data_IF_411784983021
#
_entry.id   IF_411784983021
#
_cell.length_a   1.000
_cell.length_b   1.000
_cell.length_c   1.000
_cell.angle_alpha   90.00
_cell.angle_beta   90.00
_cell.angle_gamma   90.00
#
_symmetry.space_group_name_H-M   'P 1'
#
loop_
_entity.id
_entity.type
_entity.pdbx_description
1 polymer ?
#
# COMPACT_ATOMS: atom_id res chain seq x y z
N UNK A 1 66.28 -61.73 16.07
CA UNK A 1 66.80 -60.66 14.84
C UNK A 1 65.48 -61.19 14.45
N UNK A 2 64.60 -59.71 14.69
CA UNK A 2 63.01 -59.51 13.97
C UNK A 2 62.99 -58.47 13.66
N UNK A 3 63.72 -57.42 13.81
CA UNK A 3 63.58 -56.40 12.93
C UNK A 3 63.83 -56.38 11.49
N UNK A 4 64.39 -57.18 10.91
CA UNK A 4 65.00 -57.12 9.38
C UNK A 4 64.24 -58.26 9.20
N UNK A 5 62.45 -58.56 9.37
CA UNK A 5 62.09 -59.10 8.97
C UNK A 5 61.36 -58.74 7.60
N UNK A 6 61.33 -58.43 6.69
CA UNK A 6 60.55 -58.53 4.86
C UNK A 6 58.64 -57.58 5.47
N UNK A 7 58.39 -58.80 5.87
CA UNK A 7 57.06 -58.97 6.55
C UNK A 7 56.77 -57.66 7.75
N UNK A 8 57.52 -58.02 8.53
CA UNK A 8 57.24 -56.55 9.92
C UNK A 8 57.35 -54.94 9.02
N UNK A 9 57.97 -55.00 7.88
CA UNK A 9 58.55 -54.03 7.40
C UNK A 9 57.04 -53.80 6.34
N UNK A 10 56.70 -54.61 5.31
CA UNK A 10 55.44 -54.56 4.21
C UNK A 10 54.19 -54.19 5.63
N UNK A 11 54.07 -54.64 6.83
CA UNK A 11 52.72 -54.21 7.74
C UNK A 11 52.90 -52.75 7.99
N UNK A 12 54.16 -52.64 8.01
CA UNK A 12 54.45 -50.94 8.52
C UNK A 12 54.27 -50.15 7.53
N UNK A 13 54.48 -50.48 6.40
CA UNK A 13 53.99 -49.71 5.24
C UNK A 13 52.68 -49.98 4.66
N UNK A 14 51.90 -50.54 4.51
CA UNK A 14 50.75 -50.95 4.83
C UNK A 14 49.92 -49.89 5.97
N UNK A 15 50.31 -50.09 6.89
CA UNK A 15 49.85 -49.24 7.73
C UNK A 15 49.74 -47.66 7.87
N UNK A 16 51.11 -47.00 7.23
CA UNK A 16 51.12 -45.96 6.72
C UNK A 16 50.36 -45.47 5.71
N UNK A 17 49.93 -46.16 4.43
CA UNK A 17 49.85 -46.08 3.17
C UNK A 17 47.70 -46.08 3.90
N UNK A 18 47.24 -46.96 4.95
CA UNK A 18 46.13 -47.01 4.79
C UNK A 18 45.93 -45.75 5.70
N UNK A 19 46.72 -44.95 6.33
CA UNK A 19 46.49 -43.94 7.52
C UNK A 19 46.66 -42.53 6.72
N UNK A 20 47.50 -42.53 5.90
CA UNK A 20 47.67 -41.33 4.71
C UNK A 20 45.94 -41.24 4.02
N UNK A 21 45.72 -42.08 3.15
CA UNK A 21 44.95 -42.25 2.63
C UNK A 21 43.53 -41.84 3.10
N UNK A 22 43.33 -42.77 4.66
CA UNK A 22 41.79 -42.40 5.01
C UNK A 22 42.28 -40.98 5.81
N UNK A 23 42.70 -40.66 6.38
CA UNK A 23 43.65 -38.85 6.17
C UNK A 23 42.93 -38.06 5.49
N UNK A 24 43.49 -38.30 4.08
CA UNK A 24 43.53 -37.69 2.70
C UNK A 24 41.89 -37.47 2.74
N UNK A 25 41.20 -38.81 2.43
CA UNK A 25 39.88 -38.85 1.72
C UNK A 25 39.20 -38.09 3.10
N UNK A 26 39.34 -38.31 4.28
CA UNK A 26 38.32 -37.39 5.39
C UNK A 26 38.29 -36.17 5.39
N UNK A 27 40.00 -35.68 5.00
CA UNK A 27 39.56 -34.37 4.75
C UNK A 27 39.24 -34.08 3.67
N UNK A 28 39.47 -34.27 2.86
CA UNK A 28 38.74 -34.10 1.47
C UNK A 28 37.47 -33.68 1.42
N UNK A 29 36.37 -34.85 2.25
CA UNK A 29 34.93 -34.61 2.51
C UNK A 29 34.86 -33.79 3.60
N UNK A 30 35.09 -33.35 4.30
CA UNK A 30 35.01 -32.59 5.65
C UNK A 30 35.42 -31.45 4.69
N UNK A 31 36.45 -30.95 4.19
CA UNK A 31 36.52 -29.67 3.03
C UNK A 31 35.21 -29.06 2.33
N UNK A 32 34.28 -30.72 1.49
CA UNK A 32 33.66 -30.12 0.55
C UNK A 32 32.44 -29.84 1.74
N UNK A 33 32.31 -30.50 2.42
CA UNK A 33 31.26 -30.19 3.43
C UNK A 33 31.08 -28.91 4.13
N UNK A 34 32.23 -28.43 4.44
CA UNK A 34 32.11 -27.13 5.12
C UNK A 34 31.51 -25.70 4.35
N UNK A 35 32.36 -25.97 2.87
CA UNK A 35 32.46 -25.31 1.61
C UNK A 35 30.85 -24.97 0.99
N UNK A 36 30.15 -26.50 1.00
CA UNK A 36 28.87 -26.23 0.60
C UNK A 36 27.75 -25.65 1.69
N UNK A 37 28.12 -26.32 2.86
CA UNK A 37 27.67 -25.66 3.86
C UNK A 37 27.65 -24.74 4.13
N UNK A 38 29.04 -23.63 3.36
CA UNK A 38 28.91 -21.95 3.78
C UNK A 38 28.36 -21.21 2.26
N UNK A 39 28.45 -21.91 1.26
CA UNK A 39 27.80 -21.57 -0.03
C UNK A 39 26.15 -21.67 0.48
N UNK A 40 25.66 -22.78 0.90
CA UNK A 40 24.11 -22.58 1.49
C UNK A 40 23.67 -21.45 2.58
N UNK A 41 24.74 -21.19 3.66
CA UNK A 41 24.67 -20.08 4.09
C UNK A 41 24.50 -19.01 3.60
N UNK A 42 25.40 -18.35 2.57
CA UNK A 42 25.71 -17.36 1.71
C UNK A 42 24.17 -17.14 0.97
N UNK A 43 23.65 -18.10 0.47
CA UNK A 43 22.58 -18.70 -0.20
C UNK A 43 21.29 -17.66 0.43
N UNK A 44 20.95 -18.77 1.70
CA UNK A 44 20.08 -18.30 2.72
C UNK A 44 20.44 -16.44 3.46
N UNK A 45 21.43 -15.95 3.32
CA UNK A 45 21.37 -14.99 3.85
C UNK A 45 21.53 -14.14 2.37
N UNK A 46 21.49 -14.45 1.04
CA UNK A 46 21.37 -13.44 -0.09
C UNK A 46 20.03 -13.44 -0.27
N UNK A 47 18.72 -14.49 -0.09
CA UNK A 47 18.01 -14.66 -0.44
C UNK A 47 16.83 -14.12 0.68
N UNK A 48 17.21 -13.58 2.46
CA UNK A 48 16.52 -13.28 3.28
C UNK A 48 16.81 -11.96 3.37
N UNK A 49 18.67 -11.21 3.05
CA UNK A 49 18.24 -10.03 2.66
C UNK A 49 17.47 -9.36 1.68
N UNK A 50 17.11 -10.32 0.03
CA UNK A 50 16.19 -10.37 -0.87
C UNK A 50 14.37 -9.51 -0.17
N UNK A 51 14.41 -10.92 0.63
CA UNK A 51 12.93 -10.91 1.03
C UNK A 51 12.90 -9.83 2.22
N UNK A 52 13.76 -9.18 2.82
CA UNK A 52 14.01 -8.10 3.90
C UNK A 52 13.44 -6.87 2.81
N UNK A 53 14.22 -6.50 2.01
CA UNK A 53 13.62 -5.23 0.88
C UNK A 53 12.49 -5.68 0.13
N UNK A 54 11.78 -6.57 -0.19
CA UNK A 54 10.79 -6.83 -0.56
C UNK A 54 9.61 -6.35 0.22
N UNK A 55 10.19 -7.36 1.53
CA UNK A 55 8.95 -6.66 2.89
C UNK A 55 8.70 -4.85 2.45
N UNK A 56 9.95 -4.67 2.63
CA UNK A 56 10.06 -3.24 2.95
C UNK A 56 9.55 -2.35 2.19
N UNK A 57 9.74 -2.84 0.80
CA UNK A 57 8.97 -2.18 -0.44
C UNK A 57 7.25 -2.24 -0.39
N UNK A 58 6.99 -3.72 -0.11
CA UNK A 58 5.79 -3.99 0.43
C UNK A 58 4.41 -3.26 1.39
N UNK A 59 5.54 -2.64 2.75
CA UNK A 59 5.13 -2.23 3.78
C UNK A 59 4.74 -0.72 3.65
N UNK A 60 6.13 -0.15 2.19
CA UNK A 60 5.57 1.39 1.97
C UNK A 60 4.87 1.76 0.72
N UNK A 61 4.54 0.28 0.24
CA UNK A 61 3.24 0.37 -1.00
C UNK A 61 1.69 -0.07 0.03
N UNK A 62 2.12 -0.76 1.13
CA UNK A 62 0.67 -1.04 1.65
C UNK A 62 0.58 0.11 2.22
N UNK A 63 1.01 0.83 2.87
CA UNK A 63 1.48 2.13 3.73
C UNK A 63 0.52 3.15 3.26
N UNK A 64 1.22 3.64 2.08
CA UNK A 64 0.62 4.48 0.63
C UNK A 64 -1.24 3.93 0.45
N UNK A 65 -1.58 2.82 -0.14
CA UNK A 65 -2.73 2.10 -0.33
C UNK A 65 -3.50 2.62 0.98
N UNK A 66 -3.20 2.17 2.20
CA UNK A 66 -4.09 2.22 3.29
C UNK A 66 -4.66 4.13 3.44
N UNK A 67 -3.12 4.86 3.02
CA UNK A 67 -3.38 6.11 3.92
C UNK A 67 -4.82 6.69 2.47
N UNK A 68 -4.37 6.13 1.46
CA UNK A 68 -4.88 6.69 -0.16
C UNK A 68 -6.66 5.94 0.62
N UNK A 69 -6.58 4.60 1.15
CA UNK A 69 -7.72 4.33 1.08
C UNK A 69 -8.89 5.32 1.96
N UNK A 70 -8.21 5.83 2.90
CA UNK A 70 -9.05 6.11 4.12
C UNK A 70 -9.27 7.73 3.65
N UNK A 71 -8.53 8.75 2.92
CA UNK A 71 -8.92 9.76 2.23
C UNK A 71 -10.12 9.58 1.68
N UNK A 72 -9.59 8.34 0.33
CA UNK A 72 -11.21 8.55 -0.48
C UNK A 72 -12.01 8.04 0.56
N UNK A 73 -12.75 7.34 1.62
CA UNK A 73 -13.22 6.99 2.14
C UNK A 73 -13.89 8.35 3.52
N UNK A 74 -13.26 8.98 4.14
CA UNK A 74 -13.28 10.61 4.27
C UNK A 74 -14.19 11.41 3.42
N UNK A 75 -13.74 11.29 1.90
CA UNK A 75 -14.46 12.25 0.92
C UNK A 75 -15.51 12.03 0.66
N UNK A 76 -15.82 10.45 0.60
CA UNK A 76 -17.38 9.60 0.32
C UNK A 76 -17.93 10.09 1.33
N UNK A 77 -17.64 10.02 2.54
CA UNK A 77 -18.51 10.88 4.10
C UNK A 77 -18.85 11.88 3.85
N UNK A 78 -17.83 12.91 3.71
CA UNK A 78 -17.89 14.06 3.55
C UNK A 78 -18.63 14.89 2.48
N UNK A 79 -18.79 13.93 1.28
CA UNK A 79 -19.11 14.38 0.27
C UNK A 79 -20.98 14.02 0.49
N UNK A 80 -21.04 12.75 1.14
CA UNK A 80 -22.46 12.32 1.64
C UNK A 80 -23.34 13.10 2.42
N UNK A 81 -22.35 13.68 3.10
CA UNK A 81 -22.62 14.54 4.76
C UNK A 81 -23.61 15.69 3.83
N UNK A 82 -22.49 16.57 3.13
CA UNK A 82 -22.52 17.60 2.02
C UNK A 82 -24.13 17.12 1.38
N UNK A 83 -24.37 16.67 0.72
CA UNK A 83 -25.54 15.57 -0.28
C UNK A 83 -27.00 15.87 0.77
N UNK A 84 -26.71 15.79 1.88
CA UNK A 84 -27.46 15.19 3.06
C UNK A 84 -28.08 17.18 3.33
N UNK A 85 -26.73 17.69 4.08
CA UNK A 85 -27.37 18.97 3.90
C UNK A 85 -27.73 19.87 2.72
N UNK A 86 -27.48 19.44 1.31
CA UNK A 86 -28.22 20.07 0.60
C UNK A 86 -29.68 19.94 0.20
N UNK A 87 -30.40 18.33 0.92
CA UNK A 87 -31.47 17.59 0.15
C UNK A 87 -32.16 18.45 1.64
N UNK A 88 -31.77 18.54 2.79
CA UNK A 88 -31.73 19.44 3.89
C UNK A 88 -32.67 20.62 3.64
N UNK A 89 -31.80 21.94 3.16
CA UNK A 89 -31.89 22.98 2.34
C UNK A 89 -33.13 22.68 1.39
N UNK A 90 -32.83 22.43 0.24
CA UNK A 90 -33.81 22.12 -0.59
C UNK A 90 -35.46 21.95 -0.04
N UNK A 91 -35.77 20.95 1.05
CA UNK A 91 -36.85 20.57 1.88
C UNK A 91 -37.18 22.06 2.28
N UNK A 92 -36.38 22.77 3.31
CA UNK A 92 -37.17 24.00 3.98
C UNK A 92 -37.12 25.20 3.00
N UNK A 93 -36.53 25.47 1.72
CA UNK A 93 -36.60 26.37 0.58
C UNK A 93 -38.06 25.60 0.17
N UNK A 94 -38.50 24.70 -0.48
CA UNK A 94 -39.46 23.99 -0.72
C UNK A 94 -40.79 24.51 -0.15
N UNK A 95 -40.98 24.03 0.88
CA UNK A 95 -41.77 24.46 2.50
C UNK A 95 -41.81 25.87 2.67
N UNK A 96 -40.53 27.02 2.23
CA UNK A 96 -40.87 28.41 2.32
C UNK A 96 -41.55 28.79 1.05
N UNK A 97 -41.44 28.46 -0.18
CA UNK A 97 -42.05 28.83 -1.00
C UNK A 97 -43.32 28.63 -0.97
N UNK A 98 -43.62 27.40 -0.74
CA UNK A 98 -44.95 27.10 -0.42
C UNK A 98 -45.46 27.72 0.24
N UNK A 99 -45.37 28.32 1.44
CA UNK A 99 -45.47 29.42 2.62
C UNK A 99 -46.11 30.53 2.13
N UNK A 100 -44.59 31.17 0.93
CA UNK A 100 -45.06 32.31 0.44
C UNK A 100 -46.42 32.24 -0.73
N UNK A 101 -46.39 31.13 -1.34
CA UNK A 101 -47.47 31.14 -2.85
C UNK A 101 -48.60 31.58 -1.79
N UNK A 102 -48.65 31.45 -0.79
CA UNK A 102 -50.36 31.04 0.46
C UNK A 102 -50.25 31.63 1.51
N UNK A 103 -49.95 32.84 0.89
CA UNK A 103 -50.10 33.76 2.51
C UNK A 103 -51.24 33.95 3.38
N UNK A 104 -51.07 34.16 4.25
CA UNK A 104 -52.53 34.19 5.00
C UNK A 104 -53.23 35.15 5.20
N UNK A 105 -52.64 36.13 4.82
CA UNK A 105 -53.07 37.38 4.37
C UNK A 105 -53.51 38.02 3.37
N UNK A 106 -54.69 38.30 2.78
CA UNK A 106 -54.88 39.09 1.63
C UNK A 106 -54.23 39.61 1.01
N UNK A 107 -53.49 39.40 -0.36
CA UNK A 107 -53.00 40.35 -0.72
C UNK A 107 -54.10 41.26 -1.51
N UNK A 108 -53.35 42.19 -1.63
CA UNK A 108 -54.08 43.41 -2.75
C UNK A 108 -54.24 43.01 -4.14
N UNK A 109 -53.03 42.53 -4.44
CA UNK A 109 -52.79 41.74 -6.28
C UNK A 109 -52.11 40.53 -6.06
N UNK A 110 -52.02 39.59 -6.91
CA UNK A 110 -51.45 38.66 -7.37
C UNK A 110 -49.89 39.18 -7.78
N UNK A 111 -48.59 38.35 -7.25
CA UNK A 111 -47.36 38.88 -7.89
C UNK A 111 -47.39 38.67 -9.27
N UNK A 112 -46.85 38.78 -10.53
CA UNK A 112 -46.80 38.92 -11.58
C UNK A 112 -45.81 37.90 -12.05
N UNK A 113 -45.03 36.76 -11.07
CA UNK A 113 -44.09 36.03 -11.36
C UNK A 113 -43.73 35.38 -9.96
N UNK A 114 -43.23 34.68 -10.03
CA UNK A 114 -42.45 33.44 -8.46
C UNK A 114 -41.27 33.85 -8.71
N UNK A 115 -40.59 34.72 -8.03
CA UNK A 115 -39.29 34.98 -7.57
C UNK A 115 -38.32 34.13 -6.84
N UNK A 116 -38.81 33.89 -5.76
CA UNK A 116 -38.63 33.13 -5.02
C UNK A 116 -38.37 31.66 -5.69
N UNK A 117 -39.09 31.15 -6.29
CA UNK A 117 -38.89 29.63 -6.65
C UNK A 117 -37.97 29.89 -7.79
N UNK A 118 -37.85 31.01 -8.65
CA UNK A 118 -36.60 31.42 -9.22
C UNK A 118 -34.75 31.07 -8.31
N UNK A 119 -35.14 31.45 -7.54
CA UNK A 119 -34.30 31.71 -6.49
C UNK A 119 -33.66 30.52 -6.18
N UNK A 120 -34.53 30.01 -5.73
CA UNK A 120 -34.55 28.44 -5.44
C UNK A 120 -34.01 27.51 -6.63
N UNK A 121 -34.56 27.73 -7.48
CA UNK A 121 -34.03 26.76 -8.79
C UNK A 121 -32.87 26.98 -9.33
N UNK A 122 -32.17 28.78 -9.46
CA UNK A 122 -30.89 29.11 -9.37
C UNK A 122 -30.23 28.58 -8.27
N UNK A 123 -30.36 28.53 -7.06
CA UNK A 123 -29.27 28.00 -5.68
C UNK A 123 -29.11 26.45 -5.91
N UNK A 124 -30.20 25.77 -6.03
CA UNK A 124 -29.98 24.47 -6.45
C UNK A 124 -29.55 23.86 -7.69
N UNK A 125 -29.08 24.42 -8.60
CA UNK A 125 -28.57 24.63 -9.89
C UNK A 125 -26.92 24.63 -9.92
N UNK A 126 -27.11 25.90 -9.00
CA UNK A 126 -25.22 26.05 -8.40
C UNK A 126 -25.16 25.19 -7.83
N UNK A 127 -25.44 24.80 -6.35
CA UNK A 127 -25.45 23.75 -5.26
C UNK A 127 -24.90 22.30 -6.18
N UNK A 128 -25.61 21.87 -6.99
CA UNK A 128 -25.70 20.77 -7.83
C UNK A 128 -24.29 20.64 -8.61
N UNK A 129 -24.02 21.66 -9.52
CA UNK A 129 -22.52 22.14 -10.14
C UNK A 129 -21.40 22.09 -9.19
N UNK A 130 -21.75 22.92 -8.06
CA UNK A 130 -20.71 23.07 -7.19
C UNK A 130 -20.31 21.77 -6.35
N UNK A 131 -21.08 20.43 -6.13
CA UNK A 131 -21.24 19.36 -5.59
C UNK A 131 -20.31 18.73 -7.07
N UNK A 132 -20.83 18.58 -8.43
CA UNK A 132 -19.82 17.83 -9.55
C UNK A 132 -18.74 18.51 -9.21
N UNK A 133 -18.12 19.21 -8.74
CA UNK A 133 -16.93 20.02 -9.30
C UNK A 133 -15.99 19.74 -7.77
N UNK A 134 -16.52 19.65 -6.59
CA UNK A 134 -15.97 19.05 -5.66
C UNK A 134 -15.62 17.66 -5.84
N UNK A 135 -16.89 16.71 -6.17
CA UNK A 135 -16.19 15.29 -6.36
C UNK A 135 -14.89 15.27 -6.94
N UNK A 136 -15.02 16.39 -8.46
CA UNK A 136 -13.72 15.78 -9.68
C UNK A 136 -12.70 16.27 -8.48
N UNK A 137 -12.67 17.41 -7.88
CA UNK A 137 -11.44 18.23 -7.30
C UNK A 137 -10.70 16.76 -6.08
N UNK A 138 -12.07 16.23 -5.42
CA UNK A 138 -11.29 15.59 -4.56
C UNK A 138 -10.77 14.20 -5.13
N UNK A 139 -11.47 13.53 -6.27
CA UNK A 139 -10.87 12.52 -6.96
C UNK A 139 -9.35 12.72 -7.22
N UNK A 140 -9.22 14.04 -8.07
CA UNK A 140 -8.13 14.72 -8.49
C UNK A 140 -6.88 14.61 -7.68
N UNK A 141 -7.61 15.00 -6.43
CA UNK A 141 -6.54 15.72 -5.14
C UNK A 141 -5.99 14.14 -4.84
N UNK A 142 -6.69 13.36 -4.59
CA UNK A 142 -6.69 12.06 -3.79
C UNK A 142 -5.65 11.31 -5.05
N UNK A 143 -5.28 11.22 -6.39
CA UNK A 143 -5.04 10.54 -7.35
C UNK A 143 -3.20 11.39 -7.42
N UNK A 144 -3.79 12.44 -7.51
CA UNK A 144 -2.47 13.60 -7.10
C UNK A 144 -1.35 12.89 -5.82
N UNK A 145 -2.01 12.67 -4.74
CA UNK A 145 -1.14 12.69 -3.42
C UNK A 145 -0.88 10.54 -3.47
N UNK A 146 -1.84 10.01 -4.44
CA UNK A 146 -1.15 8.54 -4.15
C UNK A 146 -0.04 8.91 -5.27
N UNK A 147 0.03 9.42 -6.39
CA UNK A 147 0.99 10.00 -7.62
C UNK A 147 2.47 10.34 -6.79
N UNK A 148 2.31 11.32 -5.80
CA UNK A 148 3.75 11.73 -5.24
C UNK A 148 4.01 11.10 -3.99
N UNK A 149 3.22 10.11 -3.34
CA UNK A 149 3.77 9.61 -2.25
C UNK A 149 4.49 8.08 -3.06
N UNK A 150 4.01 7.59 -3.81
CA UNK A 150 4.78 6.39 -4.30
C UNK A 150 5.99 6.87 -5.47
N UNK A 151 6.00 7.86 -5.96
CA UNK A 151 7.35 8.56 -6.34
C UNK A 151 8.57 8.81 -5.20
N UNK A 152 8.06 9.07 -4.21
CA UNK A 152 8.69 9.41 -3.07
C UNK A 152 9.25 8.06 -2.30
N UNK A 153 8.55 6.84 -2.20
CA UNK A 153 8.48 5.64 -2.18
C UNK A 153 10.03 5.18 -3.18
N UNK A 154 9.71 5.21 -4.60
CA UNK A 154 10.46 5.14 -5.79
C UNK A 154 11.48 5.29 -4.91
N UNK A 155 11.74 7.45 -5.05
CA UNK A 155 13.12 7.81 -4.85
C UNK A 155 13.99 7.46 -3.44
N UNK A 156 13.16 8.02 -2.68
CA UNK A 156 13.75 7.08 -1.32
C UNK A 156 14.39 5.79 -1.32
N UNK A 157 13.97 5.00 -2.12
CA UNK A 157 14.28 3.37 -1.91
C UNK A 157 15.62 3.51 -3.35
N UNK A 158 16.23 4.83 -4.05
CA UNK A 158 17.30 4.30 -4.69
C UNK A 158 18.24 5.83 -3.62
N UNK A 159 18.25 6.27 -3.27
CA UNK A 159 18.95 6.80 -2.09
C UNK A 159 19.76 6.26 -0.96
#
# INVERSE_FOLDING_TARGET
MTFLDPRVWLAVMVAVFIGSATGYFKGHADGVRTTTIAAQKAQIAAVDAARAEEQRRTAAQQESADHAAKERDQAVADAAAASAAADGLRKQLAVYVERARHPAATARSAPAGDPIGVLADVLSGVDDRAGELAAYADAARIAGQQCERDYDALTAAAR
#
